data_IF_655880905440
#
_entry.id   IF_655880905440
#
_cell.length_a   1.000
_cell.length_b   1.000
_cell.length_c   1.000
_cell.angle_alpha   90.00
_cell.angle_beta   90.00
_cell.angle_gamma   90.00
#
_symmetry.space_group_name_H-M   'P 1'
#
loop_
_entity.id
_entity.type
_entity.pdbx_description
1 polymer ?
#
# COMPACT_ATOMS: atom_id res chain seq x y z
N UNK A 1 47.76 13.53 -11.60
CA UNK A 1 46.66 12.71 -12.11
C UNK A 1 46.55 11.58 -12.11
N UNK A 2 45.68 11.01 -11.29
CA UNK A 2 45.40 9.57 -11.05
C UNK A 2 44.17 8.93 -11.28
N UNK A 3 44.09 7.94 -12.40
CA UNK A 3 43.14 7.24 -13.42
C UNK A 3 42.04 6.93 -12.57
N UNK A 4 41.12 7.40 -13.48
CA UNK A 4 39.74 7.08 -12.58
C UNK A 4 39.68 5.58 -13.55
N UNK A 5 39.54 4.56 -13.23
CA UNK A 5 39.19 3.13 -13.37
C UNK A 5 37.38 2.87 -14.15
N UNK A 6 37.26 2.88 -15.51
CA UNK A 6 35.94 3.07 -15.31
C UNK A 6 35.38 1.69 -14.71
N UNK A 7 33.89 2.09 -14.54
CA UNK A 7 32.98 1.41 -13.57
C UNK A 7 32.57 0.05 -14.89
N UNK A 8 33.45 -0.94 -15.19
CA UNK A 8 32.68 -2.19 -16.34
C UNK A 8 30.84 -2.61 -15.32
N UNK A 9 30.09 -2.15 -16.41
CA UNK A 9 28.59 -2.81 -16.34
C UNK A 9 28.69 -4.09 -15.68
N UNK A 10 28.61 -4.12 -14.97
CA UNK A 10 28.34 -5.58 -13.66
C UNK A 10 26.91 -5.77 -13.95
N UNK A 11 26.16 -6.17 -15.01
CA UNK A 11 24.75 -7.34 -15.44
C UNK A 11 25.10 -8.71 -14.45
N UNK A 12 24.51 -8.31 -13.23
CA UNK A 12 24.56 -9.72 -12.48
C UNK A 12 24.27 -10.68 -13.17
N UNK A 13 24.63 -11.40 -14.34
CA UNK A 13 23.88 -12.96 -14.85
C UNK A 13 23.20 -13.87 -13.63
N UNK A 14 22.14 -13.67 -14.02
CA UNK A 14 21.45 -15.53 -13.46
C UNK A 14 21.43 -15.61 -11.98
N UNK A 15 21.12 -14.63 -11.22
CA UNK A 15 20.55 -15.04 -9.72
C UNK A 15 20.10 -16.12 -9.77
N UNK A 16 19.37 -17.61 -9.81
CA UNK A 16 18.41 -18.18 -9.23
C UNK A 16 17.82 -17.47 -8.16
N UNK A 17 16.47 -17.14 -8.58
CA UNK A 17 15.72 -16.45 -7.95
C UNK A 17 15.47 -17.77 -6.52
N UNK A 18 15.92 -17.55 -4.90
CA UNK A 18 15.61 -18.40 -4.23
C UNK A 18 14.41 -18.74 -4.26
N UNK A 19 13.09 -20.23 -4.70
CA UNK A 19 12.22 -20.46 -4.41
C UNK A 19 11.31 -20.03 -3.51
N UNK A 20 11.00 -18.59 -3.90
CA UNK A 20 9.85 -17.90 -2.41
C UNK A 20 9.09 -18.92 -2.08
N UNK A 21 9.41 -19.35 -0.98
CA UNK A 21 8.62 -20.50 -0.35
C UNK A 21 6.84 -19.42 0.11
N UNK A 22 6.95 -17.89 0.58
CA UNK A 22 6.10 -17.43 0.40
C UNK A 22 4.63 -17.07 -0.12
N UNK A 23 3.92 -17.36 0.96
CA UNK A 23 2.64 -17.22 0.25
C UNK A 23 1.54 -15.65 0.37
N UNK A 24 0.68 -15.81 -0.76
CA UNK A 24 -0.38 -14.32 -0.67
C UNK A 24 -1.76 -15.15 -0.34
N UNK A 25 -2.31 -14.39 0.04
CA UNK A 25 -3.44 -14.79 0.38
C UNK A 25 -4.41 -13.63 0.03
N UNK A 26 -5.96 -13.51 -0.57
CA UNK A 26 -6.87 -12.80 -0.51
C UNK A 26 -7.96 -12.97 0.48
N UNK A 27 -8.14 -12.57 1.33
CA UNK A 27 -9.55 -12.13 2.44
C UNK A 27 -10.16 -11.27 1.87
N UNK A 28 -11.51 -12.22 0.82
CA UNK A 28 -13.00 -11.56 0.43
C UNK A 28 -13.97 -11.66 1.08
N UNK A 29 -14.52 -11.18 1.64
CA UNK A 29 -16.26 -11.31 2.03
C UNK A 29 -16.84 -10.93 0.72
N UNK A 30 -18.08 -11.86 0.08
CA UNK A 30 -18.70 -11.61 -0.60
C UNK A 30 -20.04 -11.11 0.53
N UNK A 31 -20.56 -9.98 -0.14
CA UNK A 31 -22.28 -9.39 0.04
C UNK A 31 -23.24 -10.76 0.04
N UNK A 32 -23.71 -11.29 1.09
CA UNK A 32 -25.26 -11.81 0.41
C UNK A 32 -26.29 -11.09 0.04
N UNK A 33 -26.12 -11.28 -1.39
CA UNK A 33 -27.60 -10.56 -2.15
C UNK A 33 -28.20 -11.70 -1.95
N UNK A 34 -29.06 -11.42 -1.37
CA UNK A 34 -30.30 -12.96 -1.44
C UNK A 34 -30.73 -12.50 -2.77
N UNK A 35 -31.43 -14.57 -3.18
CA UNK A 35 -31.49 -14.35 -4.47
C UNK A 35 -32.98 -13.90 -5.00
N UNK A 36 -33.15 -12.65 -5.28
CA UNK A 36 -35.20 -12.30 -5.66
C UNK A 36 -35.14 -11.83 -6.86
N UNK A 37 -35.15 -13.02 -8.02
CA UNK A 37 -35.46 -12.79 -9.24
C UNK A 37 -36.23 -11.40 -9.98
N UNK A 38 -35.20 -10.26 -10.07
CA UNK A 38 -36.36 -9.07 -10.80
C UNK A 38 -35.68 -9.14 -12.15
N UNK A 39 -36.46 -9.02 -13.33
CA UNK A 39 -35.92 -8.89 -14.48
C UNK A 39 -35.43 -8.65 -15.46
N UNK A 40 -34.48 -7.94 -15.93
CA UNK A 40 -33.49 -7.10 -16.93
C UNK A 40 -33.81 -5.61 -16.57
N UNK A 41 -32.76 -4.87 -16.44
CA UNK A 41 -32.70 -3.76 -16.71
C UNK A 41 -31.27 -3.12 -16.44
N UNK A 42 -30.42 -2.26 -16.87
CA UNK A 42 -29.17 -1.82 -17.56
C UNK A 42 -28.80 -0.96 -16.34
N UNK A 43 -27.88 -1.39 -15.28
CA UNK A 43 -26.90 -0.20 -14.27
C UNK A 43 -27.17 -0.78 -12.58
N UNK A 44 -26.60 -2.13 -12.32
CA UNK A 44 -26.71 -2.34 -11.25
C UNK A 44 -25.25 -1.64 -10.57
N UNK A 45 -25.05 -0.40 -10.17
CA UNK A 45 -24.22 -0.24 -9.24
C UNK A 45 -24.75 -0.84 -7.77
N UNK A 46 -23.80 -1.33 -7.15
CA UNK A 46 -23.98 -1.91 -5.73
C UNK A 46 -24.57 -1.17 -4.67
N UNK A 47 -25.39 -1.01 -4.22
CA UNK A 47 -26.21 -0.28 -3.38
C UNK A 47 -25.18 -0.80 -2.32
N UNK A 48 -24.22 -0.84 -1.37
CA UNK A 48 -23.91 -0.56 -0.33
C UNK A 48 -23.93 0.41 0.61
N UNK A 49 -24.36 0.59 1.58
CA UNK A 49 -24.93 1.85 2.58
C UNK A 49 -23.37 1.41 2.92
N UNK A 50 -22.49 2.90 3.54
CA UNK A 50 -21.65 3.44 4.38
C UNK A 50 -21.22 2.15 5.95
N UNK A 51 -22.52 1.93 6.07
CA UNK A 51 -22.75 1.06 7.58
C UNK A 51 -22.21 -0.19 7.03
N UNK A 52 -23.10 -1.01 6.08
CA UNK A 52 -22.82 -1.88 5.17
C UNK A 52 -21.43 -1.84 5.01
N UNK A 53 -20.84 -1.58 4.38
CA UNK A 53 -19.06 -1.39 4.04
C UNK A 53 -18.42 -1.14 5.36
N UNK A 54 -18.63 -0.57 6.13
CA UNK A 54 -17.78 -0.84 7.55
C UNK A 54 -18.01 -2.03 8.51
N UNK A 55 -19.22 -2.80 8.60
CA UNK A 55 -19.79 -4.08 9.03
C UNK A 55 -18.75 -5.28 7.88
N UNK A 56 -18.32 -4.96 6.93
CA UNK A 56 -17.22 -5.77 5.79
C UNK A 56 -16.54 -5.92 6.55
N UNK A 57 -15.67 -4.47 6.48
CA UNK A 57 -14.26 -4.19 6.56
C UNK A 57 -14.09 -4.83 8.27
N UNK A 58 -15.14 -4.54 9.26
CA UNK A 58 -14.58 -4.66 10.51
C UNK A 58 -15.11 -6.47 10.58
N UNK A 59 -15.70 -7.11 9.48
CA UNK A 59 -15.45 -8.94 9.57
C UNK A 59 -14.27 -9.09 8.82
N UNK A 60 -13.55 -8.66 8.13
CA UNK A 60 -12.58 -8.94 7.09
C UNK A 60 -11.75 -8.50 8.26
N UNK A 61 -11.53 -7.51 9.10
CA UNK A 61 -10.44 -7.37 10.13
C UNK A 61 -10.45 -8.85 11.56
N UNK A 62 -11.71 -9.01 12.00
CA UNK A 62 -11.82 -10.01 12.80
C UNK A 62 -11.02 -11.44 11.91
N UNK A 63 -11.33 -11.80 10.90
CA UNK A 63 -10.82 -12.96 10.09
C UNK A 63 -9.20 -12.90 10.14
N UNK A 64 -9.10 -11.75 9.95
CA UNK A 64 -7.52 -11.23 9.50
C UNK A 64 -6.58 -11.81 10.92
N UNK A 65 -7.10 -10.95 11.96
CA UNK A 65 -6.70 -11.28 12.96
C UNK A 65 -6.97 -12.76 14.00
N UNK A 66 -7.65 -13.44 13.27
CA UNK A 66 -7.90 -14.83 13.61
C UNK A 66 -6.83 -16.21 13.23
N UNK A 67 -5.91 -15.62 12.12
CA UNK A 67 -4.95 -15.72 11.50
C UNK A 67 -3.60 -15.64 12.38
N UNK A 68 -3.48 -14.89 13.57
CA UNK A 68 -2.64 -14.60 14.35
C UNK A 68 -2.79 -15.32 15.58
N UNK A 69 -1.41 -15.81 15.92
CA UNK A 69 -1.02 -16.44 17.18
C UNK A 69 0.12 -15.85 18.15
N UNK A 70 -0.12 -16.72 18.92
CA UNK A 70 1.03 -16.12 20.01
C UNK A 70 2.46 -16.36 19.89
N UNK A 71 3.06 -14.94 19.59
CA UNK A 71 5.05 -14.97 19.77
C UNK A 71 4.83 -14.63 17.94
N UNK A 72 3.82 -14.39 17.32
CA UNK A 72 4.31 -13.71 16.07
C UNK A 72 4.75 -12.35 15.57
N UNK A 73 5.32 -12.24 15.03
CA UNK A 73 6.04 -11.27 14.51
C UNK A 73 4.84 -10.48 13.24
N UNK A 74 4.27 -9.55 13.54
CA UNK A 74 3.27 -9.26 12.43
C UNK A 74 3.52 -8.00 11.43
N UNK A 75 3.16 -8.10 10.04
CA UNK A 75 3.28 -6.56 9.54
C UNK A 75 1.70 -6.19 9.54
N UNK A 76 1.99 -4.90 9.81
CA UNK A 76 0.85 -3.79 9.91
C UNK A 76 0.88 -2.86 8.67
N UNK A 77 -0.24 -3.25 7.66
CA UNK A 77 -0.46 -2.16 6.82
C UNK A 77 -1.02 -0.90 6.64
N UNK A 78 -1.76 -0.34 5.54
CA UNK A 78 -2.12 0.89 5.79
C UNK A 78 -3.36 0.86 5.22
N UNK A 79 -4.36 2.16 5.88
CA UNK A 79 -6.15 2.36 5.40
C UNK A 79 -7.07 1.90 6.04
N UNK A 80 -8.06 1.64 6.24
CA UNK A 80 -9.40 1.78 6.86
C UNK A 80 -9.65 0.24 7.48
N UNK A 81 -9.31 -0.78 6.53
CA UNK A 81 -9.30 -2.15 6.85
C UNK A 81 -8.25 -2.67 7.53
N UNK A 82 -6.65 -2.46 7.35
CA UNK A 82 -6.02 -2.54 8.47
C UNK A 82 -5.86 -1.70 9.66
N UNK A 83 -6.72 -0.82 9.80
CA UNK A 83 -6.63 -0.36 11.20
C UNK A 83 -7.87 -0.86 11.74
N UNK A 84 -8.82 -1.19 11.49
CA UNK A 84 -9.58 -2.23 12.06
C UNK A 84 -9.31 -3.77 12.61
N UNK A 85 -7.95 -4.40 11.87
CA UNK A 85 -7.30 -5.33 12.53
C UNK A 85 -6.63 -4.77 13.37
N UNK A 86 -6.06 -4.05 13.16
CA UNK A 86 -5.09 -3.32 14.64
C UNK A 86 -5.77 -2.96 15.89
N UNK A 87 -7.01 -2.68 15.88
CA UNK A 87 -8.36 -2.74 17.02
C UNK A 87 -8.14 -3.68 17.24
N UNK A 88 -9.22 -4.76 16.35
CA UNK A 88 -9.62 -6.05 16.97
C UNK A 88 -8.13 -6.99 17.55
N UNK A 89 -6.76 -6.82 17.25
CA UNK A 89 -5.65 -7.47 17.25
C UNK A 89 -5.72 -7.37 18.91
N UNK A 90 -5.35 -5.76 18.74
CA UNK A 90 -5.48 -4.91 20.56
C UNK A 90 -6.50 -5.53 21.26
N UNK A 91 -7.81 -5.83 21.61
CA UNK A 91 -8.68 -6.39 21.87
C UNK A 91 -8.35 -7.71 22.46
N UNK A 92 -7.98 -8.31 21.79
CA UNK A 92 -7.69 -10.12 21.92
C UNK A 92 -6.40 -10.00 22.62
N UNK A 93 -5.43 -9.21 22.74
CA UNK A 93 -4.22 -9.22 23.28
C UNK A 93 -4.69 -8.52 24.90
N UNK A 94 -5.58 -7.67 25.12
CA UNK A 94 -6.24 -7.26 26.49
C UNK A 94 -6.88 -8.41 27.01
N UNK A 95 -7.69 -8.97 26.21
CA UNK A 95 -8.52 -10.56 27.03
C UNK A 95 -7.37 -11.44 27.55
N UNK A 96 -5.93 -11.14 26.92
CA UNK A 96 -5.24 -12.20 27.09
C UNK A 96 -4.91 -13.43 26.64
N UNK A 97 -5.47 -13.50 25.13
CA UNK A 97 -6.04 -14.50 24.62
C UNK A 97 -4.75 -15.24 23.16
N UNK A 98 -3.87 -13.37 22.85
CA UNK A 98 -2.57 -13.55 22.54
C UNK A 98 -1.59 -12.86 23.36
N UNK A 99 -0.63 -13.75 23.46
CA UNK A 99 0.81 -13.28 24.08
C UNK A 99 1.86 -12.99 23.19
N UNK A 100 2.62 -12.14 23.36
CA UNK A 100 4.09 -11.94 22.49
C UNK A 100 4.22 -11.79 21.31
N UNK A 101 2.95 -10.64 21.08
CA UNK A 101 2.46 -10.51 19.19
C UNK A 101 3.60 -9.84 19.34
N UNK A 102 4.47 -8.84 18.65
CA UNK A 102 5.31 -7.92 17.79
C UNK A 102 4.92 -7.53 16.38
N UNK A 103 4.65 -6.14 16.42
CA UNK A 103 4.15 -5.71 15.36
C UNK A 103 5.47 -4.43 14.42
N UNK A 104 5.26 -4.59 13.15
CA UNK A 104 6.04 -3.76 12.62
C UNK A 104 5.29 -3.15 11.95
N UNK A 105 4.96 -1.73 11.83
CA UNK A 105 4.00 -0.95 10.80
C UNK A 105 4.58 -0.56 9.44
N UNK A 106 3.98 -0.65 8.53
CA UNK A 106 4.60 0.06 7.03
C UNK A 106 4.14 1.88 6.83
N UNK A 107 3.80 2.28 7.99
CA UNK A 107 3.83 3.39 8.28
C UNK A 107 3.80 4.28 9.99
N UNK A 108 4.01 5.12 9.93
CA UNK A 108 4.06 6.02 11.14
C UNK A 108 2.13 6.01 12.39
N UNK A 109 1.00 6.32 11.29
CA UNK A 109 0.06 5.87 11.31
C UNK A 109 -0.26 4.49 12.15
N UNK A 110 0.13 3.60 11.61
CA UNK A 110 -0.05 2.31 11.84
C UNK A 110 0.85 1.87 13.14
N UNK A 111 1.81 2.42 13.30
CA UNK A 111 2.36 2.05 14.72
C UNK A 111 2.16 2.77 15.77
N UNK A 112 1.13 4.24 16.11
CA UNK A 112 1.01 4.63 16.93
C UNK A 112 -0.51 4.02 17.14
N UNK A 113 -1.40 3.55 16.02
CA UNK A 113 -2.48 2.93 16.19
C UNK A 113 -2.08 1.72 17.12
N UNK A 114 -1.37 0.79 16.55
CA UNK A 114 -1.37 -0.78 17.76
C UNK A 114 -0.17 -0.06 18.71
N UNK A 115 0.00 0.94 19.43
CA UNK A 115 0.77 1.50 20.78
C UNK A 115 -0.83 1.74 21.40
N UNK A 116 -1.45 2.57 20.78
CA UNK A 116 -2.65 2.72 21.47
C UNK A 116 -3.44 2.19 21.94
N UNK A 117 -3.79 0.53 21.25
CA UNK A 117 -4.31 -0.92 21.36
C UNK A 117 -3.45 -1.59 22.15
N UNK A 118 -1.99 -1.18 22.57
CA UNK A 118 -1.28 -2.03 23.64
C UNK A 118 -0.71 -2.98 22.94
N UNK A 119 -0.75 -3.01 21.47
CA UNK A 119 0.59 -3.97 20.71
C UNK A 119 1.63 -3.48 20.98
N UNK A 120 2.80 -4.51 21.49
CA UNK A 120 4.09 -3.92 20.69
C UNK A 120 4.42 -3.70 19.65
N UNK A 121 5.09 -2.82 19.35
CA UNK A 121 5.49 -2.21 17.62
C UNK A 121 7.33 -2.40 18.06
N UNK A 122 7.81 -2.58 17.13
CA UNK A 122 9.76 -2.42 16.62
C UNK A 122 9.60 -2.31 15.11
N UNK A 123 11.04 -1.54 15.12
CA UNK A 123 11.46 -0.91 14.00
C UNK A 123 11.63 -2.29 12.80
N UNK A 124 11.16 -1.50 11.53
CA UNK A 124 11.34 -2.80 10.50
C UNK A 124 12.87 -3.24 9.94
N UNK A 125 13.95 -2.45 10.61
CA UNK A 125 15.10 -2.48 11.03
C UNK A 125 15.90 -3.94 12.00
N UNK A 126 14.67 -4.02 12.99
CA UNK A 126 15.10 -4.86 13.92
C UNK A 126 14.30 -6.28 13.50
N UNK A 127 13.69 -6.45 12.94
CA UNK A 127 13.24 -7.76 12.51
C UNK A 127 14.18 -8.58 11.11
N UNK A 128 14.13 -9.51 11.39
CA UNK A 128 14.77 -10.44 10.62
C UNK A 128 13.66 -11.13 9.82
N UNK A 129 12.53 -11.78 9.88
CA UNK A 129 11.19 -11.73 9.37
C UNK A 129 9.92 -11.73 9.69
N UNK A 130 9.01 -11.60 9.15
CA UNK A 130 7.52 -11.24 9.81
C UNK A 130 6.28 -12.61 9.38
N UNK A 131 5.70 -13.29 10.32
CA UNK A 131 5.24 -13.82 10.21
C UNK A 131 3.78 -14.33 9.26
N UNK A 132 3.16 -13.20 9.43
CA UNK A 132 2.13 -12.89 8.98
C UNK A 132 2.06 -11.47 8.23
N UNK A 133 1.47 -10.69 7.46
CA UNK A 133 1.24 -9.11 6.96
C UNK A 133 -0.29 -8.90 6.94
N UNK A 134 -0.84 -8.10 7.77
CA UNK A 134 -2.08 -7.63 6.88
C UNK A 134 -2.32 -6.24 6.04
N UNK A 135 -2.49 -5.80 4.96
CA UNK A 135 -2.69 -5.21 4.03
C UNK A 135 -4.09 -5.02 2.94
N UNK A 136 -4.20 -3.31 2.70
CA UNK A 136 -5.40 -3.28 1.95
C UNK A 136 -4.55 -3.47 0.62
N UNK A 137 -5.79 -2.87 -0.74
CA UNK A 137 -5.53 -3.05 -1.73
C UNK A 137 -6.13 -1.84 -2.49
N UNK A 138 -6.17 -1.04 -3.62
CA UNK A 138 -6.58 -0.17 -4.57
C UNK A 138 -7.45 -0.80 -5.22
N UNK A 139 -6.95 -1.71 -6.29
CA UNK A 139 -7.27 -2.74 -7.23
C UNK A 139 -7.14 -3.83 -6.55
N UNK A 140 -7.52 -5.05 -7.20
CA UNK A 140 -6.65 -6.49 -7.23
C UNK A 140 -7.96 -7.29 -8.22
N UNK A 141 -6.75 -7.89 -9.21
CA UNK A 141 -7.29 -8.36 -10.46
C UNK A 141 -7.98 -9.92 -10.55
N UNK A 142 -8.24 -10.63 -11.28
CA UNK A 142 -8.83 -12.04 -11.22
C UNK A 142 -7.36 -13.19 -11.27
N UNK A 143 -5.84 -12.65 -11.19
CA UNK A 143 -4.89 -13.27 -10.71
C UNK A 143 -3.95 -13.10 -9.92
N UNK A 144 -4.67 -12.11 -9.08
CA UNK A 144 -4.70 -12.26 -7.59
C UNK A 144 -2.91 -11.25 -7.68
N UNK A 145 -3.15 -10.16 -8.59
CA UNK A 145 -2.46 -9.30 -8.96
C UNK A 145 -3.07 -8.01 -7.83
N UNK A 146 -2.52 -6.93 -7.74
CA UNK A 146 -2.66 -6.11 -6.33
C UNK A 146 -2.25 -4.95 -7.15
N UNK A 147 -2.89 -3.55 -7.12
CA UNK A 147 -2.50 -2.25 -6.95
C UNK A 147 -2.48 -1.73 -6.08
N UNK A 148 -1.25 -0.84 -5.33
CA UNK A 148 -1.47 -0.73 -4.19
C UNK A 148 -0.38 0.74 -4.33
N UNK A 149 -1.05 2.41 -3.47
CA UNK A 149 -0.75 3.67 -3.92
C UNK A 149 -1.69 4.78 -3.32
N UNK A 150 -2.83 4.55 -3.36
CA UNK A 150 -3.31 5.53 -2.69
C UNK A 150 -3.45 6.23 -1.28
N UNK A 151 -2.77 5.41 -0.21
CA UNK A 151 -2.53 6.33 0.54
C UNK A 151 -0.90 6.26 1.08
N UNK A 152 -0.12 6.64 -0.49
CA UNK A 152 1.26 7.24 -0.51
C UNK A 152 2.14 6.25 0.65
N UNK A 153 2.28 5.34 1.27
CA UNK A 153 2.90 4.24 1.77
C UNK A 153 3.55 3.00 1.17
N UNK A 154 3.54 2.98 -0.07
CA UNK A 154 3.54 1.92 -1.10
C UNK A 154 5.01 1.38 -0.56
N UNK A 155 5.70 2.29 -0.80
CA UNK A 155 7.22 1.37 -0.91
C UNK A 155 7.57 0.55 0.41
N UNK A 156 7.05 1.10 1.96
CA UNK A 156 7.46 0.21 3.13
C UNK A 156 6.59 -0.68 3.22
N UNK A 157 5.23 -0.46 2.94
CA UNK A 157 4.18 -1.74 2.84
C UNK A 157 4.59 -2.50 1.50
N UNK A 158 5.40 -2.76 0.83
CA UNK A 158 5.56 -3.54 -0.58
C UNK A 158 6.87 -4.47 0.36
N UNK A 159 8.01 -3.30 1.48
CA UNK A 159 9.26 -4.48 2.35
C UNK A 159 8.39 -4.54 3.20
N UNK A 160 7.56 -4.48 4.20
CA UNK A 160 6.90 -5.23 4.99
C UNK A 160 6.42 -6.46 4.45
N UNK A 161 5.28 -6.66 3.29
CA UNK A 161 4.48 -7.65 2.20
C UNK A 161 5.33 -8.53 2.14
N UNK A 162 6.64 -8.01 1.37
CA UNK A 162 7.90 -8.97 0.75
C UNK A 162 8.20 -9.75 2.02
N UNK A 163 8.73 -9.34 3.11
CA UNK A 163 9.27 -10.22 4.44
C UNK A 163 8.30 -10.93 4.92
N UNK A 164 7.04 -10.88 4.95
CA UNK A 164 5.96 -11.51 5.35
C UNK A 164 6.24 -12.86 4.58
N UNK A 165 6.39 -13.92 5.64
CA UNK A 165 5.80 -15.73 5.28
C UNK A 165 4.59 -15.76 4.59
N UNK A 166 3.28 -15.07 5.15
CA UNK A 166 2.42 -14.99 4.76
C UNK A 166 1.64 -13.60 4.33
N UNK A 167 1.25 -13.13 3.09
CA UNK A 167 0.85 -11.51 3.16
C UNK A 167 -0.94 -11.63 2.96
N UNK A 168 -1.95 -11.36 3.40
CA UNK A 168 -3.23 -11.40 3.76
C UNK A 168 -3.33 -10.07 3.13
N UNK A 169 -4.18 -10.26 2.42
CA UNK A 169 -4.85 -8.78 1.33
C UNK A 169 -6.13 -8.79 1.78
N UNK A 170 -6.45 -7.67 2.33
CA UNK A 170 -7.50 -7.35 2.96
C UNK A 170 -8.56 -6.57 2.28
N UNK A 171 -9.51 -6.96 1.42
CA UNK A 171 -10.70 -6.09 0.25
C UNK A 171 -11.84 -6.53 0.12
N UNK A 172 -12.88 -5.38 0.10
CA UNK A 172 -14.04 -5.87 -0.57
C UNK A 172 -14.31 -5.56 -1.94
N UNK A 173 -15.53 -6.29 -2.65
CA UNK A 173 -15.59 -6.66 -3.50
C UNK A 173 -15.27 -5.29 -4.73
N UNK A 174 -15.84 -3.93 -4.35
CA UNK A 174 -15.49 -2.94 -4.87
C UNK A 174 -13.93 -2.37 -5.90
N UNK A 175 -13.06 -3.30 -4.95
CA UNK A 175 -11.69 -3.23 -5.51
C UNK A 175 -11.37 -4.49 -6.46
N UNK A 176 -12.07 -5.36 -6.62
CA UNK A 176 -11.81 -6.63 -7.93
C UNK A 176 -12.00 -6.01 -9.05
N UNK A 177 -11.11 -6.19 -9.74
CA UNK A 177 -10.80 -5.50 -11.32
C UNK A 177 -10.66 -6.73 -12.33
N UNK A 178 -11.05 -6.06 -13.42
CA UNK A 178 -10.49 -7.12 -14.51
C UNK A 178 -9.00 -7.07 -15.09
N UNK A 179 -8.71 -5.45 -15.03
CA UNK A 179 -7.37 -5.14 -15.19
C UNK A 179 -6.91 -4.13 -14.44
N UNK A 180 -5.72 -4.39 -13.40
CA UNK A 180 -5.12 -3.05 -13.22
C UNK A 180 -4.96 -2.08 -13.37
N UNK A 181 -5.12 -0.98 -13.49
CA UNK A 181 -4.87 0.56 -13.59
C UNK A 181 -6.23 0.86 -14.25
N UNK A 182 -7.64 0.05 -14.18
CA UNK A 182 -8.88 0.73 -14.47
C UNK A 182 -9.75 1.82 -14.31
N UNK A 183 -9.58 1.42 -12.39
CA UNK A 183 -10.29 2.21 -11.94
C UNK A 183 -9.46 3.33 -11.16
N UNK A 184 -8.15 2.78 -10.63
CA UNK A 184 -7.38 3.37 -9.84
C UNK A 184 -5.73 3.60 -10.59
N UNK A 185 -5.21 4.55 -10.46
CA UNK A 185 -3.96 5.37 -11.22
C UNK A 185 -2.84 4.52 -10.25
N UNK A 186 -1.89 4.17 -11.40
CA UNK A 186 -0.60 3.20 -10.95
C UNK A 186 0.42 4.62 -10.01
N UNK A 187 0.34 4.05 -8.50
CA UNK A 187 0.95 4.94 -8.14
C UNK A 187 2.73 4.85 -8.01
N UNK A 188 3.44 6.15 -8.35
CA UNK A 188 4.82 5.34 -8.72
C UNK A 188 5.92 6.70 -7.56
N UNK A 189 6.45 6.51 -6.55
CA UNK A 189 7.22 6.95 -5.93
C UNK A 189 8.72 7.49 -6.45
N UNK A 190 8.80 9.00 -6.22
CA UNK A 190 9.98 9.28 -6.91
C UNK A 190 10.88 10.44 -5.90
N UNK A 191 12.39 9.73 -6.00
CA UNK A 191 13.00 10.93 -4.99
C UNK A 191 12.88 12.29 -5.93
N UNK A 192 13.05 13.20 -4.71
CA UNK A 192 12.41 14.59 -5.17
C UNK A 192 13.75 15.14 -6.41
N UNK A 193 14.91 14.53 -6.25
CA UNK A 193 15.96 15.59 -7.41
C UNK A 193 15.68 14.63 -8.97
N UNK A 194 15.00 13.72 -8.48
CA UNK A 194 14.42 12.71 -10.26
C UNK A 194 13.10 12.80 -10.59
N UNK A 195 12.12 13.73 -10.21
CA UNK A 195 10.69 14.14 -10.27
C UNK A 195 10.41 14.27 -12.12
N UNK A 196 11.64 15.41 -12.62
CA UNK A 196 11.48 15.59 -13.90
C UNK A 196 11.98 15.18 -14.50
N UNK A 197 13.04 14.33 -14.98
CA UNK A 197 13.68 13.12 -15.69
C UNK A 197 12.20 11.82 -15.78
N UNK A 198 11.91 11.38 -14.78
CA UNK A 198 10.42 10.33 -14.37
C UNK A 198 9.66 10.69 -15.34
N UNK A 199 9.02 12.45 -14.96
CA UNK A 199 7.80 12.30 -15.86
C UNK A 199 8.03 11.86 -17.41
N UNK A 200 9.15 12.79 -17.83
CA UNK A 200 9.01 12.48 -18.97
C UNK A 200 9.23 11.30 -19.73
N UNK A 201 9.56 10.45 -18.84
CA UNK A 201 9.91 9.30 -19.03
C UNK A 201 8.80 7.72 -19.23
N UNK A 202 7.88 8.60 -18.24
CA UNK A 202 6.19 8.14 -17.68
C UNK A 202 5.46 8.85 -19.35
N UNK A 203 5.57 10.10 -19.57
CA UNK A 203 4.66 9.97 -20.75
C UNK A 203 5.23 9.66 -22.02
N UNK A 204 6.35 9.20 -22.28
CA UNK A 204 7.01 8.53 -23.53
C UNK A 204 6.49 6.93 -23.37
N UNK A 205 6.05 6.39 -22.37
CA UNK A 205 5.20 5.16 -22.34
C UNK A 205 3.95 4.83 -22.86
N UNK A 206 3.39 6.26 -23.02
CA UNK A 206 1.84 6.38 -23.51
C UNK A 206 1.40 6.60 -22.15
N UNK A 207 1.89 6.73 -21.03
CA UNK A 207 1.14 6.83 -19.42
C UNK A 207 0.55 8.78 -19.66
N UNK A 208 -0.95 8.19 -19.42
CA UNK A 208 -1.69 9.76 -19.37
C UNK A 208 -1.39 10.62 -18.06
N UNK A 209 -0.38 11.53 -18.01
CA UNK A 209 -0.09 12.07 -17.21
C UNK A 209 -0.59 13.19 -16.20
N UNK A 210 -1.21 12.97 -14.66
CA UNK A 210 -1.42 13.72 -14.30
C UNK A 210 -0.93 13.44 -12.51
N UNK A 211 -0.36 15.02 -12.21
CA UNK A 211 0.35 15.00 -11.03
C UNK A 211 -0.94 15.49 -10.06
N UNK A 212 -1.43 14.51 -9.21
CA UNK A 212 -2.61 14.98 -8.05
C UNK A 212 -3.98 14.55 -8.64
N UNK A 213 -4.70 13.85 -7.92
CA UNK A 213 -6.17 13.33 -8.30
C UNK A 213 -6.41 13.35 -9.78
N UNK A 214 -6.14 11.98 -10.17
CA UNK A 214 -7.26 10.98 -11.55
C UNK A 214 -6.81 10.87 -12.95
N UNK A 215 -6.69 9.68 -13.22
CA UNK A 215 -6.47 9.28 -14.57
C UNK A 215 -4.50 9.35 -15.39
N UNK A 216 -3.99 8.90 -14.26
CA UNK A 216 -2.87 7.78 -14.76
C UNK A 216 -1.50 8.00 -14.26
N UNK A 217 -0.89 8.52 -13.01
CA UNK A 217 0.50 7.99 -12.27
C UNK A 217 0.22 8.97 -11.08
N UNK A 218 0.08 8.29 -9.85
CA UNK A 218 0.18 9.08 -8.69
C UNK A 218 1.54 8.73 -8.26
N UNK A 219 2.16 10.52 -8.61
CA UNK A 219 3.79 10.47 -7.61
C UNK A 219 3.42 10.85 -6.32
N UNK A 220 4.23 10.17 -5.39
CA UNK A 220 4.38 10.54 -4.23
C UNK A 220 5.85 10.73 -4.55
N UNK A 221 6.08 12.12 -3.09
CA UNK A 221 7.06 12.75 -3.03
C UNK A 221 7.15 12.62 -1.60
N UNK A 222 8.36 11.46 -1.26
CA UNK A 222 8.29 11.36 0.15
C UNK A 222 9.95 12.05 0.66
N UNK A 223 9.84 12.65 1.68
CA UNK A 223 10.87 13.10 2.65
C UNK A 223 11.28 12.45 4.01
N UNK A 224 11.97 11.49 3.90
CA UNK A 224 11.95 10.65 5.17
C UNK A 224 10.59 9.95 5.37
N UNK A 225 10.12 10.17 6.86
CA UNK A 225 8.48 9.35 7.55
C UNK A 225 7.43 10.47 6.42
N UNK A 226 7.58 11.28 6.37
CA UNK A 226 6.34 12.82 5.29
C UNK A 226 6.34 12.15 4.38
N UNK A 227 5.15 11.42 3.32
CA UNK A 227 4.48 11.63 2.45
C UNK A 227 3.65 12.82 1.68
N UNK A 228 3.98 13.68 0.80
CA UNK A 228 3.19 14.26 0.50
C UNK A 228 2.90 13.89 -1.22
N UNK A 229 1.58 14.34 -1.19
CA UNK A 229 0.62 13.56 -2.37
C UNK A 229 0.45 15.44 -3.18
N UNK A 230 1.58 15.63 -3.89
CA UNK A 230 1.59 17.30 -4.55
C UNK A 230 0.59 17.25 -5.71
N UNK A 231 -0.58 18.12 -5.51
CA UNK A 231 -0.85 18.41 -6.66
C UNK A 231 -0.14 19.04 -7.94
N UNK A 232 -0.10 18.77 -9.12
CA UNK A 232 1.20 18.98 -10.23
C UNK A 232 0.83 20.90 -10.45
N UNK A 233 -0.20 21.45 -9.95
CA UNK A 233 -0.17 22.91 -10.08
C UNK A 233 0.31 23.33 -8.67
N UNK A 234 0.56 22.83 -7.84
CA UNK A 234 1.12 23.41 -6.62
C UNK A 234 2.73 23.11 -6.86
N UNK A 235 2.99 21.91 -7.37
CA UNK A 235 4.35 21.67 -7.69
C UNK A 235 4.89 22.33 -8.83
N UNK A 236 4.34 22.54 -9.65
CA UNK A 236 4.57 23.89 -11.08
C UNK A 236 5.13 24.86 -10.81
N UNK A 237 3.64 25.70 -9.55
CA UNK A 237 4.35 27.13 -8.50
C UNK A 237 5.57 26.67 -7.82
N UNK A 238 5.76 25.76 -7.12
CA UNK A 238 7.03 25.85 -6.71
C UNK A 238 8.20 25.51 -7.36
N UNK A 239 8.29 24.39 -8.83
CA UNK A 239 9.28 24.27 -9.73
C UNK A 239 9.61 25.65 -10.14
N UNK A 240 8.00 26.53 -10.53
CA UNK A 240 8.57 27.97 -11.35
C UNK A 240 9.02 29.06 -10.50
N UNK A 241 8.66 28.94 -9.22
CA UNK A 241 9.12 29.96 -8.35
C UNK A 241 10.67 29.63 -8.01
N UNK A 242 11.47 28.33 -7.84
CA UNK A 242 12.39 27.85 -7.85
C UNK A 242 13.55 28.22 -9.20
N UNK A 243 12.79 27.87 -10.39
CA UNK A 243 13.70 28.88 -11.70
C UNK A 243 13.79 30.00 -11.81
N UNK A 244 12.60 30.81 -11.30
CA UNK A 244 12.73 31.97 -11.13
C UNK A 244 13.17 32.91 -9.92
N UNK A 245 14.09 32.25 -9.15
CA UNK A 245 14.77 32.69 -8.32
C UNK A 245 15.29 34.43 -8.49
N UNK A 246 15.02 35.19 -7.81
CA UNK A 246 15.94 36.04 -7.98
C UNK A 246 17.33 36.86 -8.77
N UNK A 247 17.26 36.92 -9.92
CA UNK A 247 18.21 37.90 -9.92
C UNK A 247 18.45 39.08 -9.58
N UNK A 248 19.37 39.56 -8.51
CA UNK A 248 19.24 41.03 -7.97
C UNK A 248 19.53 41.99 -8.68
N UNK A 249 19.02 43.17 -8.85
CA UNK A 249 18.83 44.27 -10.00
C UNK A 249 20.18 44.57 -9.83
N UNK A 250 21.35 45.27 -11.10
CA UNK A 250 22.24 45.43 -11.62
C UNK A 250 22.29 46.78 -10.76
#
# INVERSE_FOLDING_TARGET
>A
MQGVMPLKRVLPANNPLVPNTRTRRLLQLKSKTSSLSVSADSHSQSLTTPEAQDALKRALARRAVGLVKSGMVIGLGTGSTASLAIEELGKIIAQGKLKDVTAVGANYQSRVLARQFGVKTVDLNDVNYIDIAFDGADEVDVNKNILKGGGAAHTLQKVVDSMANECVILVDQSKVVLQLGSTFPVAVEVLPPAITPVLRRLISLGGGIVVGVATSVLVAIQDGDDATVVDLIEFRKVLDSQMHGNSPPV
#
